data_IF_781216581556
#
_entry.id   IF_781216581556
#
_cell.length_a   1.000
_cell.length_b   1.000
_cell.length_c   1.000
_cell.angle_alpha   90.00
_cell.angle_beta   90.00
_cell.angle_gamma   90.00
#
_symmetry.space_group_name_H-M   'P 1'
#
loop_
_entity.id
_entity.type
_entity.pdbx_description
1 polymer ?
#
# COMPACT_ATOMS: atom_id res chain seq x y z
N UNK A 1 -2.23 -6.08 -33.16
CA UNK A 1 -2.44 -7.86 -32.55
C UNK A 1 -1.81 -7.59 -30.99
N UNK A 2 -2.44 -7.63 -29.83
CA UNK A 2 -1.99 -7.58 -28.29
C UNK A 2 -0.80 -9.06 -28.45
N UNK A 3 0.22 -8.63 -28.27
CA UNK A 3 1.60 -10.15 -27.88
C UNK A 3 0.80 -10.49 -27.17
N UNK A 4 -0.41 -12.49 -26.78
CA UNK A 4 -0.32 -13.25 -26.01
C UNK A 4 0.32 -13.38 -24.97
N UNK A 5 -0.21 -12.62 -23.48
CA UNK A 5 0.74 -12.76 -22.70
C UNK A 5 1.46 -14.00 -22.28
N UNK A 6 2.51 -14.63 -22.06
CA UNK A 6 3.20 -15.42 -22.23
C UNK A 6 2.97 -15.40 -20.52
N UNK A 7 2.40 -17.01 -19.86
CA UNK A 7 1.88 -17.09 -18.51
C UNK A 7 3.29 -17.26 -17.62
N UNK A 8 4.36 -17.74 -18.23
CA UNK A 8 5.45 -18.11 -17.35
C UNK A 8 6.47 -16.89 -16.92
N UNK A 9 6.58 -15.84 -17.52
CA UNK A 9 7.45 -14.55 -16.97
C UNK A 9 6.73 -13.21 -16.42
N UNK A 10 7.62 -13.58 -15.63
CA UNK A 10 6.98 -11.77 -14.59
C UNK A 10 7.81 -10.73 -15.61
N UNK A 11 7.33 -9.80 -16.26
CA UNK A 11 8.18 -9.06 -17.17
C UNK A 11 8.81 -7.71 -16.76
N UNK A 12 9.33 -6.88 -16.85
CA UNK A 12 9.26 -5.47 -16.00
C UNK A 12 9.95 -4.75 -17.38
N UNK A 13 9.12 -4.92 -18.59
CA UNK A 13 9.76 -4.14 -19.86
C UNK A 13 8.26 -3.67 -20.61
N UNK A 14 7.70 -3.33 -19.68
CA UNK A 14 6.47 -2.64 -20.34
C UNK A 14 6.47 -1.46 -21.13
N UNK A 15 5.86 -1.12 -22.11
CA UNK A 15 5.57 0.16 -22.40
C UNK A 15 4.91 1.14 -22.04
N UNK A 16 4.63 2.10 -21.99
CA UNK A 16 3.41 3.16 -21.05
C UNK A 16 2.37 2.71 -22.18
N UNK A 17 2.22 2.45 -23.49
CA UNK A 17 1.37 2.49 -25.00
C UNK A 17 0.84 1.10 -24.57
N UNK A 18 1.81 -0.05 -24.10
CA UNK A 18 1.27 -1.07 -23.72
C UNK A 18 0.14 -1.42 -22.38
N UNK A 19 0.85 -0.12 -21.91
CA UNK A 19 -0.24 0.11 -20.41
C UNK A 19 -1.64 0.51 -20.70
N UNK A 20 -1.27 1.44 -20.91
CA UNK A 20 -2.72 2.37 -21.64
C UNK A 20 -3.19 1.55 -22.58
N UNK A 21 -2.76 0.72 -23.66
CA UNK A 21 -4.07 -0.46 -24.25
C UNK A 21 -4.56 -0.97 -23.37
N UNK A 22 -4.00 -1.34 -21.94
CA UNK A 22 -5.14 -1.84 -20.69
C UNK A 22 -6.49 -1.56 -20.14
N UNK A 23 -5.72 -0.21 -20.13
CA UNK A 23 -6.71 1.01 -19.61
C UNK A 23 -8.04 1.34 -20.69
N UNK A 24 -7.77 0.93 -21.92
CA UNK A 24 -8.51 1.54 -23.36
C UNK A 24 -9.28 0.22 -23.39
N UNK A 25 -9.34 -0.96 -23.40
CA UNK A 25 -9.50 -2.67 -23.25
C UNK A 25 -11.32 -1.99 -22.93
N UNK A 26 -11.70 -3.05 -23.34
CA UNK A 26 -13.52 -3.08 -22.49
C UNK A 26 -13.17 -3.14 -21.22
N UNK A 27 -14.19 -2.98 -20.54
CA UNK A 27 -13.82 -2.93 -18.92
C UNK A 27 -13.96 -4.71 -18.55
N UNK A 28 -14.84 -5.13 -19.03
CA UNK A 28 -14.87 -6.90 -18.71
C UNK A 28 -14.36 -7.72 -19.16
N UNK A 29 -13.40 -7.00 -20.43
CA UNK A 29 -12.20 -7.74 -20.84
C UNK A 29 -11.08 -7.75 -19.82
N UNK A 30 -10.89 -6.64 -19.73
CA UNK A 30 -9.84 -6.03 -18.58
C UNK A 30 -9.49 -6.74 -17.16
N UNK A 31 -11.08 -6.89 -16.81
CA UNK A 31 -11.42 -7.63 -15.55
C UNK A 31 -11.20 -9.00 -15.65
N UNK A 32 -11.47 -9.61 -16.63
CA UNK A 32 -11.40 -11.38 -17.40
C UNK A 32 -9.75 -11.48 -17.10
N UNK A 33 -8.84 -10.66 -17.62
CA UNK A 33 -7.59 -10.67 -18.03
C UNK A 33 -7.07 -10.75 -16.59
N UNK A 34 -7.34 -9.78 -16.09
CA UNK A 34 -6.70 -9.72 -14.14
C UNK A 34 -7.19 -10.64 -13.60
N UNK A 35 -8.31 -11.45 -13.75
CA UNK A 35 -8.47 -12.29 -13.04
C UNK A 35 -7.73 -13.60 -13.63
N UNK A 36 -7.67 -14.14 -15.03
CA UNK A 36 -6.98 -15.17 -15.13
C UNK A 36 -5.18 -14.92 -14.59
N UNK A 37 -4.64 -13.83 -14.35
CA UNK A 37 -3.45 -13.46 -14.09
C UNK A 37 -3.57 -13.66 -12.55
N UNK A 38 -4.30 -13.47 -11.82
CA UNK A 38 -4.37 -13.05 -10.56
C UNK A 38 -4.70 -15.02 -10.15
N UNK A 39 -5.36 -15.90 -11.19
CA UNK A 39 -5.57 -17.35 -10.58
C UNK A 39 -4.37 -17.89 -10.41
N UNK A 40 -3.71 -17.57 -11.58
CA UNK A 40 -2.24 -18.21 -12.34
C UNK A 40 -0.97 -18.14 -11.03
N UNK A 41 -1.80 -17.40 -10.27
CA UNK A 41 -0.06 -16.73 -9.39
C UNK A 41 -0.52 -17.11 -8.18
N UNK A 42 -2.08 -16.86 -7.48
CA UNK A 42 -2.69 -16.59 -6.61
C UNK A 42 -3.64 -17.93 -5.90
N UNK A 43 -3.81 -18.01 -4.85
CA UNK A 43 -4.97 -19.10 -4.47
C UNK A 43 -6.36 -18.24 -4.79
N UNK A 44 -7.25 -18.31 -5.47
CA UNK A 44 -8.63 -18.04 -5.74
C UNK A 44 -9.25 -17.77 -4.33
N UNK A 45 -9.91 -16.39 -3.92
CA UNK A 45 -10.57 -16.25 -2.75
C UNK A 45 -9.74 -16.10 -1.55
N UNK A 46 -8.08 -15.97 -1.42
CA UNK A 46 -7.62 -15.85 -0.39
C UNK A 46 -7.27 -14.59 -0.73
N UNK A 47 -7.53 -13.92 0.96
CA UNK A 47 -7.17 -12.23 1.10
C UNK A 47 -6.63 -12.26 2.55
N UNK A 48 -4.93 -11.15 2.03
CA UNK A 48 -4.01 -11.39 3.47
C UNK A 48 -4.85 -9.78 4.18
N UNK A 49 -4.61 -9.81 5.59
CA UNK A 49 -5.64 -9.18 6.53
C UNK A 49 -4.22 -8.86 6.73
N UNK A 50 -4.11 -7.46 6.88
CA UNK A 50 -3.28 -6.26 7.77
C UNK A 50 -3.69 -5.53 8.68
N UNK A 51 -3.02 -5.12 9.83
CA UNK A 51 -3.31 -3.56 10.77
C UNK A 51 -2.53 -2.89 10.78
N UNK A 52 -2.87 -2.00 10.32
CA UNK A 52 -1.89 -0.33 10.32
C UNK A 52 -2.23 0.35 11.62
N UNK A 53 -1.01 0.76 11.86
CA UNK A 53 -0.70 1.25 13.68
C UNK A 53 -0.34 2.81 12.99
N UNK A 54 -0.67 3.99 13.24
CA UNK A 54 0.39 5.21 13.25
C UNK A 54 1.23 5.26 14.86
N UNK A 55 2.49 4.53 14.75
CA UNK A 55 3.30 4.80 15.87
C UNK A 55 3.48 6.14 16.14
N UNK A 56 3.76 7.19 15.10
CA UNK A 56 3.86 8.53 15.43
C UNK A 56 2.78 9.71 14.35
N UNK A 57 1.89 10.02 14.99
CA UNK A 57 0.88 10.74 14.41
C UNK A 57 1.48 12.28 14.12
N UNK A 58 0.93 13.02 13.28
CA UNK A 58 1.29 14.59 13.14
C UNK A 58 2.46 14.78 12.76
N UNK A 59 2.72 16.13 12.42
CA UNK A 59 4.13 17.10 12.37
C UNK A 59 4.63 16.45 11.54
N UNK A 60 4.67 15.83 10.45
CA UNK A 60 5.67 15.65 9.09
C UNK A 60 5.66 17.04 8.27
N UNK A 61 6.99 17.22 8.33
CA UNK A 61 7.81 18.61 7.88
C UNK A 61 7.26 18.69 5.92
N UNK A 62 6.42 17.39 5.14
CA UNK A 62 6.46 17.47 4.16
C UNK A 62 5.05 18.07 3.65
N UNK A 63 5.36 18.45 2.60
CA UNK A 63 3.91 19.59 2.27
C UNK A 63 2.94 18.29 1.28
N UNK A 64 3.02 17.20 1.78
CA UNK A 64 1.56 16.36 0.44
C UNK A 64 0.88 16.76 0.74
N UNK A 65 -0.10 17.13 -0.36
CA UNK A 65 -1.44 17.66 -0.56
C UNK A 65 -2.37 17.01 0.22
N UNK A 66 -2.51 16.20 0.25
CA UNK A 66 -3.50 14.99 0.67
C UNK A 66 -2.98 14.28 1.97
N UNK A 67 -1.98 15.20 2.74
CA UNK A 67 -1.79 14.42 4.04
C UNK A 67 -2.19 15.17 5.19
N UNK A 68 -3.21 14.99 5.74
CA UNK A 68 -3.36 15.13 7.09
C UNK A 68 -2.27 15.00 8.41
N UNK A 69 -1.73 14.52 7.96
CA UNK A 69 -0.24 14.86 8.63
C UNK A 69 0.24 15.68 8.64
N UNK A 70 0.39 16.44 7.76
CA UNK A 70 1.19 17.48 6.76
C UNK A 70 1.20 18.65 8.15
N UNK A 71 2.59 19.26 8.44
CA UNK A 71 2.57 20.80 9.39
C UNK A 71 1.98 21.98 8.54
N UNK A 72 2.18 21.58 7.08
CA UNK A 72 1.08 22.71 6.51
C UNK A 72 -0.51 22.11 6.10
N UNK A 73 -0.95 21.40 6.79
CA UNK A 73 -2.42 20.99 6.50
C UNK A 73 -2.81 21.84 7.99
N UNK A 74 -4.17 22.44 7.86
CA UNK A 74 -4.49 22.55 8.75
C UNK A 74 -6.38 21.34 9.00
N UNK A 75 -5.73 20.47 9.42
CA UNK A 75 -6.68 19.06 9.22
C UNK A 75 -7.11 18.80 11.03
N UNK A 76 -6.57 19.80 11.62
CA UNK A 76 -6.95 19.13 13.36
C UNK A 76 -5.99 17.98 13.75
N UNK A 77 -5.08 17.17 13.12
CA UNK A 77 -4.58 16.27 13.62
C UNK A 77 -3.28 16.91 14.32
N UNK A 78 -3.30 16.34 15.53
CA UNK A 78 -2.51 16.47 16.99
C UNK A 78 -0.91 16.21 16.40
N UNK A 79 -0.06 16.50 16.55
CA UNK A 79 1.46 15.84 16.78
C UNK A 79 1.35 15.14 18.12
N UNK A 80 2.09 13.75 17.81
CA UNK A 80 2.23 12.90 19.07
C UNK A 80 4.26 12.65 18.71
N UNK A 81 4.53 12.43 19.75
CA UNK A 81 5.78 11.42 19.85
C UNK A 81 6.02 10.44 19.72
N UNK A 82 7.05 9.71 19.06
CA UNK A 82 6.72 8.32 19.31
C UNK A 82 6.54 7.19 19.99
N UNK A 83 5.55 6.36 19.75
CA UNK A 83 4.57 5.51 20.72
C UNK A 83 5.69 4.45 21.62
N UNK A 84 5.16 4.77 22.93
CA UNK A 84 6.26 3.34 23.78
C UNK A 84 6.27 2.05 23.05
N UNK A 85 7.53 1.37 23.03
CA UNK A 85 7.38 0.36 22.26
C UNK A 85 6.37 -0.78 23.09
N UNK A 86 6.08 -1.16 24.04
CA UNK A 86 5.30 -1.98 24.93
C UNK A 86 3.56 -1.54 24.56
N UNK A 87 3.48 -0.40 24.27
CA UNK A 87 2.03 0.32 23.51
C UNK A 87 1.77 -0.37 21.98
N UNK A 88 3.16 -0.16 21.43
CA UNK A 88 3.04 -0.71 20.19
C UNK A 88 2.98 -2.30 19.83
N UNK A 89 3.85 -3.26 20.80
CA UNK A 89 3.70 -4.55 20.72
C UNK A 89 2.35 -4.96 21.40
N UNK A 90 1.77 -4.36 22.48
CA UNK A 90 0.18 -4.14 23.09
C UNK A 90 -0.85 -4.38 21.55
N UNK A 91 -0.41 -3.45 20.81
CA UNK A 91 -1.33 -3.21 19.25
C UNK A 91 -0.82 -4.63 18.79
N UNK A 92 0.19 -4.71 18.38
CA UNK A 92 0.51 -5.75 17.56
C UNK A 92 0.15 -7.38 18.55
N UNK A 93 0.12 -7.15 19.31
CA UNK A 93 -0.42 -8.46 19.92
C UNK A 93 -2.27 -8.64 19.79
N UNK A 94 -3.13 -7.96 19.53
CA UNK A 94 -4.29 -7.26 19.44
C UNK A 94 -4.31 -7.48 17.73
N UNK A 95 -3.88 -7.10 16.98
CA UNK A 95 -3.75 -7.60 15.47
C UNK A 95 -3.65 -8.88 15.37
N UNK A 96 -2.54 -9.42 15.46
CA UNK A 96 -2.58 -11.03 15.63
C UNK A 96 -4.01 -11.70 16.17
N UNK A 97 -4.43 -11.50 17.14
CA UNK A 97 -5.69 -11.66 17.83
C UNK A 97 -6.90 -11.80 17.03
N UNK A 98 -6.65 -10.79 15.93
CA UNK A 98 -8.11 -10.67 15.40
C UNK A 98 -8.11 -11.29 14.10
N UNK A 99 -6.41 -11.63 13.41
CA UNK A 99 -6.12 -12.54 12.73
C UNK A 99 -5.54 -12.04 11.39
N UNK A 100 -4.75 -10.76 12.07
CA UNK A 100 -3.70 -10.26 10.99
C UNK A 100 -2.60 -11.05 10.94
N UNK A 101 -1.89 -11.22 9.63
CA UNK A 101 -0.81 -12.17 9.30
C UNK A 101 0.17 -11.09 8.77
N UNK A 102 -0.13 -9.29 8.74
CA UNK A 102 1.07 -8.28 8.71
C UNK A 102 0.53 -7.01 9.85
N UNK A 103 1.54 -6.86 10.40
CA UNK A 103 1.43 -5.50 11.13
C UNK A 103 2.27 -4.02 10.83
N UNK A 104 1.51 -3.11 9.96
CA UNK A 104 2.19 -2.13 9.24
C UNK A 104 2.09 -0.92 10.35
N UNK A 105 3.38 -0.38 10.71
CA UNK A 105 3.64 0.53 11.74
C UNK A 105 3.90 1.96 10.74
N UNK A 106 3.09 3.30 11.20
CA UNK A 106 3.63 3.94 10.00
C UNK A 106 3.91 5.54 10.94
N UNK A 107 4.79 6.21 10.66
CA UNK A 107 5.72 7.53 11.51
C UNK A 107 5.28 8.70 10.34
N UNK A 108 4.47 10.07 11.22
CA UNK A 108 4.66 11.11 10.15
C UNK A 108 5.93 12.07 10.26
N UNK A 109 6.80 11.17 8.96
CA UNK A 109 8.23 11.80 9.61
C UNK A 109 8.26 11.99 7.58
N UNK A 110 9.59 12.91 7.54
CA UNK A 110 9.95 12.85 6.18
C UNK A 110 11.35 11.69 6.19
N UNK A 111 12.27 11.71 7.27
CA UNK A 111 12.85 10.25 7.42
C UNK A 111 12.74 10.16 9.08
N UNK A 112 13.27 8.72 9.49
CA UNK A 112 13.33 8.62 10.99
C UNK A 112 14.72 9.29 11.46
N UNK A 113 14.61 9.92 12.83
CA UNK A 113 15.42 10.09 13.07
C UNK A 113 17.04 9.41 13.73
N UNK A 114 17.98 9.42 13.81
CA UNK A 114 18.89 8.21 14.21
C UNK A 114 18.85 8.02 16.08
N UNK A 115 18.76 8.91 16.81
CA UNK A 115 17.71 8.91 18.25
C UNK A 115 16.46 8.23 18.42
N UNK A 116 15.39 7.82 17.24
CA UNK A 116 14.41 7.03 17.32
C UNK A 116 15.07 5.94 17.05
N UNK A 117 15.74 5.10 16.06
CA UNK A 117 16.18 4.21 15.55
C UNK A 117 15.99 3.01 16.73
N UNK A 118 16.78 3.14 17.77
CA UNK A 118 16.54 1.96 18.64
C UNK A 118 15.63 1.50 19.26
N UNK A 119 14.67 2.45 19.59
CA UNK A 119 13.06 2.30 19.19
C UNK A 119 12.39 1.24 18.53
N UNK A 120 12.70 2.02 17.26
CA UNK A 120 12.20 1.49 16.37
C UNK A 120 12.64 0.31 15.75
N UNK A 121 13.64 -0.49 16.05
CA UNK A 121 14.43 -1.51 16.04
C UNK A 121 13.87 -2.33 16.47
N UNK A 122 13.63 -2.13 18.21
CA UNK A 122 12.86 -2.87 19.31
C UNK A 122 11.75 -3.31 18.77
N UNK A 123 11.11 -2.49 18.52
CA UNK A 123 9.48 -2.53 17.66
C UNK A 123 9.19 -3.59 16.59
N UNK A 124 10.43 -3.64 16.13
CA UNK A 124 10.68 -4.73 14.90
C UNK A 124 10.57 -5.71 15.37
N UNK A 125 11.64 -5.84 16.42
CA UNK A 125 12.39 -7.48 16.83
C UNK A 125 11.05 -8.01 17.25
N UNK A 126 10.32 -6.95 18.24
CA UNK A 126 8.71 -7.67 19.10
C UNK A 126 8.07 -7.76 18.38
N UNK A 127 7.85 -7.02 17.58
CA UNK A 127 6.54 -7.46 16.86
C UNK A 127 6.88 -8.69 15.72
N UNK A 128 7.95 -9.27 15.02
CA UNK A 128 8.32 -10.60 14.67
C UNK A 128 8.21 -11.35 15.43
N UNK A 129 9.00 -11.28 16.83
CA UNK A 129 9.04 -12.60 18.08
C UNK A 129 7.92 -13.06 17.85
N UNK A 130 6.34 -12.22 17.54
CA UNK A 130 5.10 -12.39 17.63
C UNK A 130 4.38 -13.30 16.33
N UNK A 131 5.43 -13.97 15.45
CA UNK A 131 5.13 -14.43 13.99
C UNK A 131 4.23 -13.39 13.13
N UNK A 132 4.50 -12.23 13.50
CA UNK A 132 3.41 -11.27 12.21
C UNK A 132 4.29 -11.13 11.47
N UNK A 133 4.25 -10.55 10.02
CA UNK A 133 4.70 -10.27 9.55
C UNK A 133 4.91 -8.48 9.94
N UNK A 134 6.42 -7.93 9.22
CA UNK A 134 6.25 -6.58 9.74
C UNK A 134 6.65 -5.75 8.36
N UNK A 135 5.57 -4.21 8.98
CA UNK A 135 5.86 -3.59 7.33
C UNK A 135 6.30 -2.27 8.53
N UNK A 136 7.08 -1.35 8.06
CA UNK A 136 7.15 0.14 8.36
C UNK A 136 7.17 0.99 7.10
N UNK A 137 6.43 2.17 7.86
CA UNK A 137 6.41 3.18 6.94
C UNK A 137 7.03 5.03 7.88
N UNK A 138 8.14 5.10 7.27
CA UNK A 138 9.11 5.96 8.34
C UNK A 138 9.56 7.19 7.51
N UNK A 139 9.65 7.50 6.39
CA UNK A 139 9.40 8.00 5.22
C UNK A 139 10.53 7.88 4.59
N UNK A 140 11.23 8.56 4.05
CA UNK A 140 12.52 8.05 3.58
C UNK A 140 13.80 7.96 4.16
N UNK A 141 14.56 6.89 3.72
CA UNK A 141 15.74 5.76 4.52
C UNK A 141 17.17 6.28 4.10
N UNK A 142 18.21 6.35 4.85
CA UNK A 142 19.44 5.82 4.15
C UNK A 142 19.41 4.84 3.71
N UNK A 143 20.70 4.31 2.96
CA UNK A 143 21.30 3.04 3.42
C UNK A 143 21.68 2.50 4.42
N UNK A 144 22.12 3.22 5.62
CA UNK A 144 22.29 3.12 6.64
C UNK A 144 21.30 2.30 7.69
N UNK A 145 19.93 3.14 7.55
CA UNK A 145 19.02 2.98 8.72
C UNK A 145 18.46 2.17 7.98
N UNK A 146 18.40 1.91 6.49
CA UNK A 146 17.56 0.39 5.96
C UNK A 146 18.28 -0.77 6.00
N UNK A 147 19.67 -0.65 6.61
CA UNK A 147 20.69 -1.68 6.88
C UNK A 147 19.99 -2.02 8.29
N UNK A 148 20.14 -1.45 9.40
CA UNK A 148 19.87 -1.42 10.93
C UNK A 148 18.46 -1.84 10.94
N UNK A 149 17.29 -1.63 10.31
CA UNK A 149 15.93 -2.39 10.02
C UNK A 149 15.96 -4.04 9.33
N UNK A 150 16.62 -4.16 8.16
CA UNK A 150 17.30 -5.77 7.58
C UNK A 150 17.57 -6.17 8.99
N UNK A 151 18.71 -5.65 9.85
CA UNK A 151 19.50 -6.41 11.00
C UNK A 151 18.07 -6.69 12.02
N UNK A 152 17.64 -5.82 11.98
CA UNK A 152 16.33 -5.82 12.84
C UNK A 152 15.13 -7.43 12.38
N UNK A 153 15.49 -7.40 11.42
CA UNK A 153 14.33 -8.31 10.38
C UNK A 153 13.03 -8.05 10.07
N UNK A 154 12.98 -6.70 9.81
CA UNK A 154 12.28 -5.79 8.92
C UNK A 154 11.54 -7.09 7.72
N UNK A 155 10.62 -7.21 7.24
CA UNK A 155 9.95 -7.93 6.22
C UNK A 155 9.64 -7.23 5.12
N UNK A 156 9.15 -5.90 5.46
CA UNK A 156 8.89 -5.23 4.45
C UNK A 156 8.41 -3.67 4.66
N UNK A 157 9.46 -2.35 3.80
CA UNK A 157 9.19 -1.35 3.88
C UNK A 157 8.39 -0.34 2.86
N UNK A 158 7.71 0.30 3.61
CA UNK A 158 6.41 0.75 2.65
C UNK A 158 6.64 2.02 2.45
N UNK A 159 7.21 2.32 1.41
CA UNK A 159 7.32 3.65 0.63
C UNK A 159 6.46 3.86 -0.67
N UNK A 160 5.71 4.51 -0.97
CA UNK A 160 4.75 4.84 -2.17
C UNK A 160 5.39 5.93 -3.20
N UNK A 161 4.98 5.79 -4.12
CA UNK A 161 5.68 6.51 -4.94
C UNK A 161 4.26 7.89 -5.37
N UNK A 162 3.25 7.51 -4.96
CA UNK A 162 2.05 8.19 -5.23
C UNK A 162 1.33 8.62 -5.85
N UNK A 163 1.39 9.05 -7.34
CA UNK A 163 1.42 8.93 -8.37
C UNK A 163 2.53 8.88 -9.57
N UNK A 164 2.28 9.56 -10.84
CA UNK A 164 3.14 9.30 -11.84
C UNK A 164 4.27 10.23 -11.53
N UNK A 165 5.28 10.68 -11.99
CA UNK A 165 6.56 11.32 -12.27
C UNK A 165 6.13 12.66 -13.06
N UNK A 166 5.27 12.75 -13.36
CA UNK A 166 4.40 13.48 -14.30
C UNK A 166 3.50 14.95 -13.42
N UNK A 167 2.54 14.08 -12.82
CA UNK A 167 1.71 14.18 -11.81
C UNK A 167 2.74 14.88 -10.08
N UNK A 168 3.43 14.06 -10.09
CA UNK A 168 3.96 14.08 -8.42
C UNK A 168 4.09 15.60 -7.70
N UNK A 169 4.96 16.44 -8.72
CA UNK A 169 4.86 17.69 -8.87
C UNK A 169 3.82 18.93 -8.14
N UNK A 170 2.98 18.19 -9.19
CA UNK A 170 1.65 18.93 -8.68
C UNK A 170 1.07 18.30 -6.88
N UNK A 171 1.44 17.60 -6.09
CA UNK A 171 1.02 17.15 -5.37
C UNK A 171 1.82 17.65 -3.78
N UNK A 172 3.11 17.33 -4.45
CA UNK A 172 4.42 17.10 -3.62
C UNK A 172 5.34 17.97 -3.73
N UNK A 173 5.64 18.86 -3.38
CA UNK A 173 7.41 19.85 -3.42
C UNK A 173 8.35 19.87 -2.62
N UNK A 174 8.35 19.04 -1.51
CA UNK A 174 9.38 19.02 -0.31
C UNK A 174 10.17 17.81 -0.26
N UNK A 175 9.90 16.94 -1.42
CA UNK A 175 11.03 16.12 -1.64
C UNK A 175 10.46 15.97 -3.34
N UNK A 176 11.60 15.18 -4.10
CA UNK A 176 11.32 14.65 -5.73
C UNK A 176 11.00 13.27 -5.46
N UNK A 177 10.26 13.21 -7.05
CA UNK A 177 9.97 11.84 -6.97
C UNK A 177 11.29 10.58 -7.28
N UNK A 178 12.44 11.37 -7.42
CA UNK A 178 13.35 10.35 -7.51
C UNK A 178 13.93 10.25 -6.03
N UNK A 179 13.42 10.68 -5.21
CA UNK A 179 13.84 10.64 -3.54
C UNK A 179 13.18 9.64 -3.26
N UNK A 180 11.95 9.06 -4.07
CA UNK A 180 10.62 8.19 -3.91
C UNK A 180 11.76 6.84 -4.51
N UNK A 181 12.34 6.87 -5.37
CA UNK A 181 12.85 5.90 -6.07
C UNK A 181 14.30 5.53 -5.64
N UNK A 182 15.25 6.35 -4.49
CA UNK A 182 16.26 6.16 -4.02
C UNK A 182 16.15 5.34 -2.97
N UNK A 183 15.09 5.73 -2.19
CA UNK A 183 14.83 5.17 -1.16
C UNK A 183 14.11 3.59 -1.43
N UNK A 184 13.20 3.40 -1.95
CA UNK A 184 12.96 2.21 -2.79
C UNK A 184 14.26 1.11 -3.20
N UNK A 185 15.30 1.67 -3.75
CA UNK A 185 16.35 1.22 -3.80
C UNK A 185 17.33 1.20 -3.00
N UNK A 186 17.58 2.20 -1.74
CA UNK A 186 18.04 1.71 -0.47
C UNK A 186 17.46 0.34 0.25
N UNK A 187 16.07 -0.28 0.18
CA UNK A 187 15.11 -0.91 1.25
C UNK A 187 15.70 -2.15 0.22
N UNK A 188 15.86 -1.46 -0.80
CA UNK A 188 16.18 -3.27 -2.05
C UNK A 188 17.80 -3.73 -1.54
N UNK A 189 18.49 -2.70 -1.55
CA UNK A 189 20.26 -3.00 -1.39
C UNK A 189 20.37 -3.76 -0.11
N UNK A 190 19.61 -3.18 1.03
CA UNK A 190 19.29 -3.88 2.25
C UNK A 190 18.69 -5.36 2.50
N UNK A 191 17.77 -5.58 1.24
CA UNK A 191 17.14 -6.87 1.11
C UNK A 191 16.11 -6.87 2.17
N UNK A 192 15.27 -6.04 2.06
CA UNK A 192 13.71 -5.91 2.61
C UNK A 192 12.60 -5.65 1.46
N UNK A 193 11.95 -6.12 1.83
CA UNK A 193 10.38 -6.49 0.42
C UNK A 193 10.14 -5.00 -0.06
N UNK A 194 10.11 -4.37 -0.97
CA UNK A 194 8.87 -3.52 -1.17
C UNK A 194 7.46 -3.52 -1.04
N UNK A 195 7.09 -2.71 -0.39
CA UNK A 195 5.60 -1.89 -0.53
C UNK A 195 5.47 -0.57 -0.97
N UNK A 196 5.00 -1.01 -2.36
CA UNK A 196 4.90 0.32 -3.07
C UNK A 196 3.94 0.69 -3.79
N UNK A 197 2.85 1.39 -3.95
CA UNK A 197 1.72 1.88 -4.51
C UNK A 197 1.20 3.53 -4.41
N UNK A 198 0.13 3.86 -4.74
CA UNK A 198 -0.15 5.21 -4.79
C UNK A 198 -1.62 5.38 -4.16
N UNK A 199 -1.50 6.84 -4.71
CA UNK A 199 -3.45 7.56 -4.62
C UNK A 199 -3.88 7.62 -6.01
N UNK A 200 -4.75 6.81 -6.29
CA UNK A 200 -6.18 7.73 -7.50
C UNK A 200 -7.00 8.16 -7.09
N UNK A 201 -7.67 9.26 -7.82
CA UNK A 201 -8.38 10.51 -7.40
C UNK A 201 -8.48 11.67 -7.03
N UNK A 202 -6.64 12.22 -6.60
CA UNK A 202 -6.04 13.25 -6.15
C UNK A 202 -6.47 14.30 -7.92
N UNK A 203 -6.81 14.26 -8.73
CA UNK A 203 -7.63 14.87 -9.94
C UNK A 203 -6.59 14.40 -11.24
N UNK A 204 -5.88 13.70 -10.95
CA UNK A 204 -4.95 13.15 -12.05
C UNK A 204 -5.68 12.66 -12.81
N UNK A 205 -5.16 12.75 -14.69
CA UNK A 205 -5.79 11.95 -15.58
C UNK A 205 -5.66 10.59 -15.76
N UNK A 206 -6.18 9.60 -16.55
CA UNK A 206 -5.60 8.08 -16.81
C UNK A 206 -4.74 7.86 -17.13
N UNK A 207 -4.04 8.75 -18.06
CA UNK A 207 -2.71 9.03 -18.08
C UNK A 207 -1.48 8.89 -16.73
N UNK A 208 -1.74 9.90 -16.41
CA UNK A 208 -1.40 10.20 -14.97
C UNK A 208 -0.95 8.50 -14.26
N UNK A 209 -2.06 7.94 -14.32
CA UNK A 209 -2.66 6.62 -13.66
C UNK A 209 -1.60 4.90 -14.85
N UNK A 210 -1.71 5.51 -16.23
CA UNK A 210 -0.38 4.99 -16.44
C UNK A 210 0.87 5.04 -16.68
N UNK A 211 1.26 6.03 -15.92
CA UNK A 211 2.61 6.54 -15.63
C UNK A 211 2.57 5.88 -14.27
N UNK A 212 2.07 6.08 -13.55
CA UNK A 212 1.88 5.61 -12.19
C UNK A 212 2.16 3.82 -12.13
N UNK A 213 1.44 3.25 -12.94
CA UNK A 213 1.04 1.65 -12.66
C UNK A 213 2.42 1.49 -13.54
N UNK A 214 3.53 2.07 -14.68
CA UNK A 214 4.46 1.79 -15.52
C UNK A 214 5.32 2.08 -14.70
N UNK A 215 5.51 2.89 -14.06
CA UNK A 215 6.86 3.48 -13.05
C UNK A 215 7.07 2.29 -12.31
N UNK A 216 6.43 1.30 -11.81
CA UNK A 216 6.47 0.25 -10.41
C UNK A 216 6.45 -1.09 -11.39
N UNK A 217 6.12 -1.20 -12.34
CA UNK A 217 5.84 -2.36 -13.00
C UNK A 217 7.49 -2.28 -14.20
N UNK A 218 8.03 -1.33 -14.31
CA UNK A 218 9.17 -1.37 -14.63
C UNK A 218 10.44 -1.32 -13.55
N UNK A 219 10.00 -1.39 -12.19
CA UNK A 219 11.67 -1.28 -11.46
C UNK A 219 11.88 -2.57 -11.59
N UNK A 220 13.30 -2.52 -11.60
CA UNK A 220 14.02 -3.96 -11.73
C UNK A 220 13.63 -5.38 -11.17
N UNK A 221 12.45 -5.02 -10.19
CA UNK A 221 12.18 -6.37 -9.35
C UNK A 221 10.58 -5.56 -8.72
N UNK A 222 9.34 -6.21 -9.79
CA UNK A 222 8.31 -5.59 -8.58
C UNK A 222 8.34 -5.01 -7.57
N UNK A 223 7.50 -4.39 -6.80
CA UNK A 223 7.07 -4.63 -5.37
C UNK A 223 6.59 -5.46 -5.32
N UNK A 224 6.59 -6.10 -3.89
CA UNK A 224 6.00 -7.74 -3.46
C UNK A 224 4.66 -6.82 -2.98
N UNK A 225 4.33 -5.81 -2.68
CA UNK A 225 2.90 -5.50 -2.05
C UNK A 225 2.58 -3.94 -3.17
N UNK A 226 1.63 -4.26 -3.57
CA UNK A 226 1.28 -2.50 -3.73
C UNK A 226 -0.38 -2.16 -3.66
N UNK A 227 -0.08 -1.25 -2.83
CA UNK A 227 -1.72 -0.47 -2.10
C UNK A 227 -1.66 0.77 -3.46
N UNK A 228 -3.06 0.66 -3.96
CA UNK A 228 -4.07 1.18 -4.37
C UNK A 228 -5.07 2.02 -3.69
N UNK A 229 -5.03 3.25 -2.95
CA UNK A 229 -5.54 3.81 -2.62
C UNK A 229 -6.37 4.63 -3.23
N UNK A 230 -7.58 5.03 -2.83
CA UNK A 230 -8.64 5.95 -3.36
C UNK A 230 -8.37 6.97 -2.15
N UNK A 231 -8.22 8.28 -3.05
CA UNK A 231 -8.28 9.49 -1.86
C UNK A 231 -9.21 9.94 -1.34
N UNK A 232 -9.09 9.90 0.35
CA UNK A 232 -9.93 10.22 0.84
C UNK A 232 -9.62 11.53 1.52
N UNK A 233 -10.55 12.83 1.15
CA UNK A 233 -10.83 14.32 0.80
C UNK A 233 -10.71 14.69 2.39
N UNK A 234 -9.90 14.92 3.14
CA UNK A 234 -9.36 15.71 4.17
C UNK A 234 -9.78 16.91 4.35
N UNK A 235 -10.75 17.69 4.96
CA UNK A 235 -10.81 19.32 5.12
C UNK A 235 -9.69 19.88 5.98
N UNK A 236 -9.53 20.78 5.54
CA UNK A 236 -7.67 21.73 5.66
C UNK A 236 -6.30 20.59 5.18
N UNK A 237 -6.83 20.22 4.62
CA UNK A 237 -5.90 19.54 3.43
C UNK A 237 -6.16 19.79 1.80
N UNK A 238 -4.82 20.58 0.84
CA UNK A 238 -4.83 21.02 0.06
C UNK A 238 -5.83 20.35 -1.08
N UNK A 239 -5.56 18.95 -1.38
CA UNK A 239 -6.73 18.20 -2.04
C UNK A 239 -8.03 17.92 -1.84
N UNK A 240 -8.00 17.97 -0.17
CA UNK A 240 -9.54 17.68 0.39
C UNK A 240 -10.04 19.32 0.20
N UNK A 241 -9.86 20.46 0.51
CA UNK A 241 -10.21 21.66 0.35
C UNK A 241 -10.52 22.07 -1.14
N UNK A 242 -9.61 21.41 -2.29
CA UNK A 242 -9.90 21.64 -3.63
C UNK A 242 -11.22 20.99 -4.39
N UNK A 243 -10.81 19.56 -3.76
CA UNK A 243 -11.97 18.73 -4.51
C UNK A 243 -13.18 18.76 -3.61
N UNK A 244 -13.35 19.17 -2.60
CA UNK A 244 -14.81 19.29 -2.06
C UNK A 244 -15.41 20.00 -3.04
N UNK A 245 -16.96 19.03 -2.69
CA UNK A 245 -18.12 19.37 -3.40
C UNK A 245 -18.01 19.54 -5.32
N UNK A 246 -16.42 18.93 -5.84
CA UNK A 246 -16.74 18.61 -6.92
C UNK A 246 -16.91 17.28 -7.56
N UNK A 247 -16.92 17.05 -8.71
CA UNK A 247 -17.53 15.45 -9.04
C UNK A 247 -15.97 14.83 -9.22
N UNK A 248 -14.94 15.41 -9.20
CA UNK A 248 -13.66 14.36 -8.61
C UNK A 248 -13.03 14.13 -6.88
N UNK A 249 -14.16 15.08 -6.16
CA UNK A 249 -14.07 14.27 -4.71
C UNK A 249 -14.05 12.85 -4.56
N UNK A 250 -14.94 11.92 -5.39
CA UNK A 250 -14.45 10.91 -5.35
C UNK A 250 -14.21 10.28 -6.58
N UNK A 251 -12.90 9.56 -6.62
CA UNK A 251 -12.82 8.39 -8.15
C UNK A 251 -13.91 7.85 -8.24
N UNK A 252 -14.42 7.45 -9.74
CA UNK A 252 -15.15 6.53 -10.32
C UNK A 252 -15.04 5.25 -9.99
N UNK A 253 -15.91 4.44 -9.38
CA UNK A 253 -15.82 2.73 -9.15
C UNK A 253 -14.60 1.99 -10.54
N UNK A 254 -15.71 2.60 -11.40
CA UNK A 254 -14.83 1.62 -12.56
C UNK A 254 -13.32 1.72 -12.96
N UNK A 255 -12.88 2.96 -12.49
CA UNK A 255 -11.86 3.84 -12.96
C UNK A 255 -10.92 3.19 -12.09
N UNK A 256 -11.00 3.17 -10.96
CA UNK A 256 -10.53 2.30 -9.35
C UNK A 256 -10.43 1.00 -10.12
N UNK A 257 -11.30 0.32 -9.93
CA UNK A 257 -11.06 -1.05 -10.49
C UNK A 257 -10.41 -1.28 -11.66
N UNK A 258 -10.34 -0.28 -12.86
CA UNK A 258 -9.20 -0.14 -13.77
C UNK A 258 -8.08 -0.41 -13.32
N UNK A 259 -7.75 1.01 -12.53
CA UNK A 259 -6.26 0.81 -12.19
C UNK A 259 -5.65 -0.44 -11.41
N UNK A 260 -6.57 -1.05 -10.41
CA UNK A 260 -6.08 -2.64 -9.54
C UNK A 260 -6.25 -4.07 -10.91
N UNK A 261 -7.09 -3.44 -11.74
CA UNK A 261 -6.74 -4.92 -13.03
C UNK A 261 -5.66 -4.94 -13.41
N UNK A 262 -4.71 -3.29 -13.78
CA UNK A 262 -3.82 -3.12 -14.37
C UNK A 262 -2.46 -3.21 -13.64
N UNK A 263 -2.56 -2.57 -12.56
CA UNK A 263 -1.66 -3.40 -11.31
C UNK A 263 -1.58 -4.78 -11.46
N UNK A 264 -2.72 -5.51 -11.48
CA UNK A 264 -2.54 -7.36 -11.39
C UNK A 264 -2.23 -8.07 -12.83
N UNK A 265 -2.06 -7.62 -14.00
CA UNK A 265 -2.07 -7.91 -15.38
C UNK A 265 -0.32 -7.48 -15.35
N UNK A 266 -0.13 -6.26 -14.97
CA UNK A 266 1.47 -5.79 -15.28
C UNK A 266 2.42 -6.78 -13.69
N UNK A 267 1.97 -6.99 -12.61
CA UNK A 267 2.78 -7.54 -11.60
C UNK A 267 1.78 -8.26 -11.19
N UNK A 268 2.25 -9.35 -11.63
CA UNK A 268 1.37 -10.79 -11.57
C UNK A 268 1.62 -11.44 -9.96
N UNK A 269 2.85 -11.44 -9.54
CA UNK A 269 2.59 -11.99 -8.22
C UNK A 269 3.24 -11.04 -6.93
N UNK A 270 2.59 -9.59 -7.49
CA UNK A 270 2.55 -8.59 -5.82
C UNK A 270 0.86 -8.79 -5.42
N UNK A 271 0.91 -8.58 -4.08
CA UNK A 271 0.13 -8.66 -3.16
C UNK A 271 -0.51 -7.04 -3.54
N UNK A 272 -1.30 -7.06 -4.29
CA UNK A 272 -2.56 -6.20 -4.53
C UNK A 272 -3.15 -5.64 -3.46
N UNK A 273 -3.03 -4.35 -2.73
CA UNK A 273 -4.09 -3.88 -1.41
C UNK A 273 -5.02 -3.05 -1.81
N UNK A 274 -6.55 -3.09 -1.83
CA UNK A 274 -7.21 -2.31 -1.57
C UNK A 274 -6.85 -1.00 -0.23
N UNK A 275 -6.35 -0.48 0.00
CA UNK A 275 -6.24 0.76 0.89
C UNK A 275 -6.84 1.39 1.27
N UNK A 276 -6.66 2.75 1.30
CA UNK A 276 -7.81 3.67 1.85
C UNK A 276 -8.60 3.94 0.77
N UNK A 277 -9.49 4.44 1.46
CA UNK A 277 -10.43 4.85 0.51
C UNK A 277 -11.93 3.35 0.67
N UNK A 278 -12.01 2.33 1.24
CA UNK A 278 -12.89 1.29 0.85
C UNK A 278 -13.98 1.68 1.76
N UNK A 279 -14.01 2.66 2.45
CA UNK A 279 -14.99 3.01 3.12
C UNK A 279 -16.63 3.57 2.31
N UNK A 280 -15.61 4.43 1.48
CA UNK A 280 -16.46 5.02 0.38
C UNK A 280 -17.40 4.39 -1.12
N UNK A 281 -16.41 3.21 -1.07
CA UNK A 281 -16.53 2.17 -2.18
C UNK A 281 -18.21 1.41 -1.61
N UNK A 282 -19.36 1.04 -2.60
CA UNK A 282 -20.15 0.14 -2.39
C UNK A 282 -19.56 -1.38 -2.29
N UNK A 283 -20.18 -2.44 -1.82
CA UNK A 283 -19.81 -3.77 -1.56
C UNK A 283 -19.57 -4.35 -3.22
N UNK A 284 -20.41 -4.15 -4.32
CA UNK A 284 -20.28 -4.21 -5.19
C UNK A 284 -18.45 -3.81 -6.26
N UNK A 285 -18.17 -2.74 -6.34
CA UNK A 285 -17.13 -2.27 -6.39
C UNK A 285 -16.12 -2.98 -5.73
N UNK A 286 -16.62 -3.45 -4.47
CA UNK A 286 -15.12 -3.72 -3.49
C UNK A 286 -15.07 -5.49 -4.62
N UNK A 287 -16.22 -6.03 -4.51
CA UNK A 287 -15.89 -7.29 -5.10
C UNK A 287 -15.25 -7.06 -6.13
N UNK A 288 -15.81 -6.31 -7.21
CA UNK A 288 -14.91 -6.22 -8.53
C UNK A 288 -13.41 -6.09 -8.80
N UNK A 289 -13.25 -5.52 -7.38
CA UNK A 289 -11.67 -5.00 -7.28
C UNK A 289 -10.85 -6.60 -6.84
N UNK A 290 -12.12 -7.24 -5.84
CA UNK A 290 -11.16 -8.93 -5.33
C UNK A 290 -11.35 -9.53 -7.23
N UNK A 291 -12.27 -9.78 -7.69
CA UNK A 291 -12.41 -10.03 -9.33
C UNK A 291 -11.29 -10.18 -10.23
N UNK A 292 -10.97 -8.69 -9.71
CA UNK A 292 -9.61 -8.14 -10.69
C UNK A 292 -8.83 -8.68 -9.99
N UNK A 293 -8.63 -8.88 -9.22
CA UNK A 293 -6.97 -9.48 -8.74
C UNK A 293 -6.63 -8.55 -7.55
N UNK A 294 -7.45 -7.95 -6.82
CA UNK A 294 -7.12 -7.72 -5.50
C UNK A 294 -6.99 -8.63 -4.31
N UNK A 295 -5.64 -8.71 -3.45
CA UNK A 295 -5.69 -10.03 -2.52
C UNK A 295 -5.28 -9.52 -1.08
N UNK A 296 -5.38 -8.21 -0.77
CA UNK A 296 -4.84 -8.06 0.38
C UNK A 296 -6.09 -6.60 0.81
N UNK A 297 -6.09 -6.47 2.22
CA UNK A 297 -6.71 -5.15 2.70
C UNK A 297 -6.37 -4.58 4.15
N UNK A 298 -6.45 -3.29 4.70
CA UNK A 298 -6.05 -3.30 6.22
C UNK A 298 -7.53 -3.58 6.66
N UNK A 299 -7.44 -4.20 7.83
CA UNK A 299 -8.61 -3.97 8.62
C UNK A 299 -8.60 -3.50 9.93
N UNK A 300 -9.74 -3.30 10.71
CA UNK A 300 -9.80 -2.38 11.87
C UNK A 300 -10.68 -1.28 11.24
N UNK A 301 -10.88 -0.51 12.18
CA UNK A 301 -11.87 0.76 12.19
C UNK A 301 -11.23 2.20 11.73
N UNK A 302 -9.97 2.01 11.62
CA UNK A 302 -8.97 2.58 11.36
C UNK A 302 -7.76 2.93 10.59
N UNK A 303 -7.42 3.49 9.96
CA UNK A 303 -6.14 3.45 9.05
C UNK A 303 -5.29 4.71 9.70
N UNK A 304 -4.09 5.05 9.46
CA UNK A 304 -3.31 6.16 10.00
C UNK A 304 -3.93 7.18 10.52
N UNK A 305 -4.82 7.49 9.97
CA UNK A 305 -5.71 8.76 10.79
C UNK A 305 -7.23 8.81 9.84
N UNK A 306 -7.69 8.79 8.77
CA UNK A 306 -8.62 8.06 8.48
C UNK A 306 -9.51 6.84 8.53
N UNK A 307 -10.69 6.93 8.80
CA UNK A 307 -12.11 5.77 9.28
C UNK A 307 -11.22 4.75 8.11
N UNK A 308 -11.42 3.56 8.75
CA UNK A 308 -11.37 2.07 7.58
C UNK A 308 -13.07 1.73 8.05
N UNK A 309 -13.40 0.26 7.24
CA UNK A 309 -14.42 -0.07 7.15
C UNK A 309 -15.04 -0.77 8.31
N UNK A 310 -13.97 -1.47 8.71
CA UNK A 310 -14.14 -2.04 10.10
C UNK A 310 -14.57 -3.89 10.28
N UNK A 311 -13.77 -3.99 11.13
CA UNK A 311 -13.82 -5.90 11.28
C UNK A 311 -15.11 -6.82 11.08
N UNK A 312 -16.24 -6.09 11.39
CA UNK A 312 -17.67 -6.94 10.84
C UNK A 312 -18.30 -6.70 9.71
N UNK A 313 -17.83 -5.42 9.25
CA UNK A 313 -18.29 -5.33 7.99
C UNK A 313 -17.48 -5.73 6.83
N UNK A 314 -15.97 -6.15 7.02
CA UNK A 314 -15.11 -7.22 6.17
C UNK A 314 -15.31 -8.26 6.33
N UNK A 315 -15.87 -8.53 7.51
CA UNK A 315 -16.45 -10.12 7.79
C UNK A 315 -17.97 -10.61 6.71
N UNK A 316 -18.30 -10.00 6.91
CA UNK A 316 -19.73 -9.77 6.69
C UNK A 316 -19.73 -9.46 5.07
N UNK A 317 -18.58 -8.28 4.46
CA UNK A 317 -18.75 -9.01 3.02
C UNK A 317 -17.26 -10.26 2.37
N UNK A 318 -17.31 -10.92 3.33
CA UNK A 318 -16.10 -11.72 3.00
C UNK A 318 -17.21 -13.35 2.87
N UNK A 319 -18.37 -13.34 3.60
CA UNK A 319 -19.02 -13.70 3.87
C UNK A 319 -19.99 -13.95 2.57
N UNK A 320 -20.37 -12.77 2.09
CA UNK A 320 -21.06 -12.84 1.29
C UNK A 320 -20.48 -13.27 -0.12
N UNK A 321 -19.08 -12.82 -0.56
CA UNK A 321 -18.44 -13.42 -1.83
C UNK A 321 -17.10 -14.55 -1.31
N UNK A 322 -17.87 -15.53 -0.56
CA UNK A 322 -16.74 -16.63 -0.18
C UNK A 322 -15.74 -16.24 0.29
N UNK A 323 -14.65 -15.54 0.46
CA UNK A 323 -14.23 -15.17 0.68
C UNK A 323 -12.78 -15.73 2.06
N UNK A 324 -11.74 -15.80 2.06
CA UNK A 324 -11.29 -16.21 3.14
C UNK A 324 -9.88 -15.44 3.34
N UNK A 325 -9.77 -15.15 4.90
CA UNK A 325 -8.32 -14.61 5.62
C UNK A 325 -7.32 -15.88 4.68
N UNK A 326 -5.93 -15.37 4.12
CA UNK A 326 -4.67 -15.97 3.92
C UNK A 326 -4.56 -16.30 5.26
N UNK A 327 -4.10 -18.24 5.01
CA UNK A 327 -3.57 -18.55 5.67
C UNK A 327 -2.11 -18.03 6.07
N UNK A 328 -1.73 -17.66 7.44
CA UNK A 328 -0.56 -17.57 8.03
C UNK A 328 0.56 -18.77 7.77
N UNK A 329 1.39 -18.39 6.93
CA UNK A 329 2.62 -19.56 7.37
C UNK A 329 3.15 -19.70 9.01
N UNK A 330 3.47 -21.17 8.51
CA UNK A 330 3.28 -21.56 10.44
C UNK A 330 4.55 -21.01 10.08
N UNK A 331 5.44 -20.51 11.02
CA UNK A 331 7.47 -20.36 11.11
C UNK A 331 7.48 -22.10 10.84
N UNK A 332 8.51 -21.62 9.52
CA UNK A 332 9.46 -22.77 9.47
C UNK A 332 9.93 -23.46 10.60
N UNK A 333 9.88 -24.32 11.05
CA UNK A 333 10.45 -25.10 12.27
C UNK A 333 11.91 -24.97 11.54
N UNK A 334 13.09 -24.63 12.49
CA UNK A 334 14.45 -24.92 12.35
C UNK A 334 14.71 -26.30 12.21
N UNK A 335 14.37 -26.94 11.17
CA UNK A 335 15.01 -28.80 11.80
C UNK A 335 16.23 -28.38 11.72
N UNK A 336 16.57 -29.04 12.79
CA UNK A 336 17.85 -29.33 13.89
C UNK A 336 18.48 -30.03 12.31
N UNK A 337 19.66 -29.59 12.04
CA UNK A 337 20.85 -29.60 11.15
C UNK A 337 21.63 -30.44 12.53
N UNK A 338 21.41 -31.96 12.54
CA UNK A 338 22.58 -32.88 13.11
C UNK A 338 23.71 -32.75 12.07
#
# INVERSE_FOLDING_TARGET
MLKQVQHDGVRNDWSREEIAALFDLPFTELVFRAAEVHRAHHAAGEVQLCTLLSIKTGGCPEDCGYCAQSVHADSGVVASKLMDVQQVLQRAAQAKDAGSQRFCMGAAWRNPKDRDMPAVVEIVRGVRAMGLETCMTLGMLTPEQAGLLAEAGLDYYNHNIDSSPEYYARVITTRTFQDRLDTLEHVRAAGIAVCSGGIVGMGETREDRVGFIHTLATLPHHPESVPVNALVPVAGTVLGDMLAGTPLAKIDDIEFVRTVAAARVTMPRSMVRLSAGRESMSEAAQALCFLAGANSIFTGDKLLTAPNVGDDADAALFAKLGLVALAGEEPMRAENVA
#
